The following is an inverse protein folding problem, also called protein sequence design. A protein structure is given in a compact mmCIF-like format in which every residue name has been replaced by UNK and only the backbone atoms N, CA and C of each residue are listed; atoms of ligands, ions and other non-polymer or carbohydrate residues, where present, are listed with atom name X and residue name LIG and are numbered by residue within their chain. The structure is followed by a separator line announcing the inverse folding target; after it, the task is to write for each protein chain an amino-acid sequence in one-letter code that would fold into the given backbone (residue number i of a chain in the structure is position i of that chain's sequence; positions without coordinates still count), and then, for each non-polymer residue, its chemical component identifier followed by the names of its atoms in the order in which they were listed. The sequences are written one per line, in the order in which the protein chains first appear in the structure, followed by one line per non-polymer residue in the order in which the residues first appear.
data_IF_691929001039
#
_entry.id   IF_691929001039
#
_cell.length_a   1.000
_cell.length_b   1.000
_cell.length_c   1.000
_cell.angle_alpha   90.00
_cell.angle_beta   90.00
_cell.angle_gamma   90.00
#
_symmetry.space_group_name_H-M   'P 1'
#
loop_
_entity.id
_entity.type
_entity.pdbx_description
1 polymer ?
#
# COMPACT_ATOMS: atom_id res chain seq x y z
N UNK A 1 -67.66 36.69 17.65
CA UNK A 1 -67.18 35.35 16.28
C UNK A 1 -65.07 36.09 16.85
N UNK A 2 -64.55 35.08 17.13
CA UNK A 2 -63.18 35.14 17.13
C UNK A 2 -62.65 34.05 16.39
N UNK A 3 -62.30 33.79 15.57
CA UNK A 3 -61.24 32.39 14.89
C UNK A 3 -60.45 32.31 15.90
N UNK A 4 -59.77 31.25 16.26
CA UNK A 4 -58.73 30.76 16.77
C UNK A 4 -58.15 29.92 15.79
N UNK A 5 -57.18 30.52 15.15
CA UNK A 5 -55.97 29.70 14.57
C UNK A 5 -54.98 29.12 15.22
N UNK A 6 -54.95 27.19 15.33
CA UNK A 6 -54.08 26.70 15.52
C UNK A 6 -53.16 26.42 14.87
N UNK A 7 -51.48 27.02 15.13
CA UNK A 7 -50.81 26.73 14.37
C UNK A 7 -49.94 25.25 14.96
N UNK A 8 -50.09 24.08 14.09
CA UNK A 8 -49.53 22.68 14.88
C UNK A 8 -47.68 22.93 13.77
N UNK A 9 -46.97 23.20 14.59
CA UNK A 9 -45.90 23.21 14.77
C UNK A 9 -45.28 21.70 14.51
N UNK A 10 -45.00 21.21 12.79
CA UNK A 10 -44.99 20.19 12.73
C UNK A 10 -43.36 20.11 12.75
N UNK A 11 -42.41 19.37 13.87
CA UNK A 11 -41.03 19.25 14.30
C UNK A 11 -40.35 18.22 13.09
N UNK A 12 -40.06 18.42 12.18
CA UNK A 12 -38.92 17.55 11.35
C UNK A 12 -37.63 16.84 12.02
N UNK A 13 -38.24 16.07 12.06
CA UNK A 13 -36.95 15.37 12.73
C UNK A 13 -35.44 15.36 12.38
N UNK A 14 -34.23 15.45 12.59
CA UNK A 14 -33.28 15.50 11.96
C UNK A 14 -33.13 14.14 11.57
N UNK A 15 -32.83 14.15 10.49
CA UNK A 15 -32.35 13.06 9.55
C UNK A 15 -31.05 12.57 9.80
N UNK A 16 -30.53 11.89 10.96
CA UNK A 16 -29.99 10.93 10.95
C UNK A 16 -28.94 11.19 9.96
N UNK A 17 -28.03 12.19 9.39
CA UNK A 17 -26.90 12.21 8.45
C UNK A 17 -26.42 10.40 8.32
N UNK A 18 -27.21 9.69 7.73
CA UNK A 18 -25.68 8.62 7.46
C UNK A 18 -24.47 9.10 6.87
N UNK A 19 -23.45 8.92 7.69
CA UNK A 19 -22.26 8.87 7.35
C UNK A 19 -21.57 8.35 6.43
N UNK A 20 -20.96 9.43 5.51
CA UNK A 20 -20.28 8.75 4.41
C UNK A 20 -19.53 7.19 5.21
N UNK A 21 -19.19 6.44 4.25
CA UNK A 21 -18.09 5.53 4.75
C UNK A 21 -16.65 6.31 5.41
N UNK A 22 -16.40 5.88 6.09
CA UNK A 22 -14.94 6.29 6.91
C UNK A 22 -14.07 6.14 6.01
N UNK A 23 -13.32 6.91 5.40
CA UNK A 23 -12.00 6.91 4.01
C UNK A 23 -11.03 6.47 4.59
N UNK A 24 -10.56 5.54 4.17
CA UNK A 24 -9.29 4.62 4.76
C UNK A 24 -7.84 5.56 4.59
N UNK A 25 -8.14 6.42 3.76
CA UNK A 25 -6.71 7.63 3.61
C UNK A 25 -7.48 9.39 3.49
N UNK A 26 -8.17 9.30 4.60
CA UNK A 26 -8.07 10.62 5.40
C UNK A 26 -6.91 11.44 5.86
N UNK A 27 -7.25 13.07 5.76
CA UNK A 27 -6.12 13.75 6.02
C UNK A 27 -5.43 13.66 7.46
N UNK A 28 -5.98 12.54 7.83
CA UNK A 28 -5.46 12.30 9.27
C UNK A 28 -4.53 11.15 9.46
N UNK A 29 -5.09 9.97 8.59
CA UNK A 29 -4.89 8.79 7.99
C UNK A 29 -2.86 9.69 6.97
N UNK A 30 -3.35 10.09 6.39
CA UNK A 30 -2.55 10.78 5.18
C UNK A 30 -1.15 11.32 7.02
N UNK A 31 -1.47 11.88 7.42
CA UNK A 31 -0.57 12.55 8.63
C UNK A 31 -0.21 11.88 9.25
N UNK A 32 -0.63 10.76 9.85
CA UNK A 32 -0.39 9.75 10.77
C UNK A 32 0.91 8.37 10.01
N UNK A 33 0.14 8.03 8.79
CA UNK A 33 0.74 7.07 7.58
C UNK A 33 2.29 8.06 7.48
N UNK A 34 2.33 9.10 6.61
CA UNK A 34 3.81 10.42 6.11
C UNK A 34 4.50 10.23 7.56
N UNK A 35 3.99 10.64 8.50
CA UNK A 35 5.00 11.45 10.01
C UNK A 35 5.48 9.92 9.93
N UNK A 36 4.86 8.91 10.20
CA UNK A 36 5.90 7.66 10.85
C UNK A 36 6.52 7.53 9.65
N UNK A 37 6.53 7.50 8.66
CA UNK A 37 7.14 6.85 7.79
C UNK A 37 8.68 8.19 7.59
N UNK A 38 8.08 9.12 7.52
CA UNK A 38 9.23 10.21 7.81
C UNK A 38 10.41 9.84 8.83
N UNK A 39 9.28 9.96 10.03
CA UNK A 39 10.54 9.96 11.19
C UNK A 39 11.31 8.87 11.79
N UNK A 40 10.34 7.63 11.12
CA UNK A 40 10.78 6.79 11.39
C UNK A 40 11.40 5.41 10.30
N UNK A 41 10.74 5.34 9.23
CA UNK A 41 11.01 4.57 8.45
C UNK A 41 12.22 5.10 7.45
N UNK A 42 11.82 6.24 6.68
CA UNK A 42 13.06 6.62 6.43
C UNK A 42 14.14 6.43 6.83
N UNK A 43 14.69 6.55 8.63
CA UNK A 43 15.59 6.88 8.88
C UNK A 43 15.89 5.43 9.12
N UNK A 44 15.00 4.31 9.42
CA UNK A 44 15.57 2.92 9.81
C UNK A 44 15.75 2.49 8.79
N UNK A 45 15.67 2.72 7.34
CA UNK A 45 15.60 1.58 5.99
C UNK A 45 16.36 2.25 5.41
N UNK A 46 17.54 3.29 5.40
CA UNK A 46 18.76 3.72 4.95
C UNK A 46 19.56 2.93 4.36
N UNK A 47 19.61 1.39 4.79
CA UNK A 47 20.35 -0.04 3.95
C UNK A 47 19.21 -0.70 3.86
N UNK A 48 17.87 -0.56 3.78
CA UNK A 48 16.95 -1.74 3.21
C UNK A 48 16.37 -0.90 1.69
N UNK A 49 16.44 -1.48 0.87
CA UNK A 49 15.89 -1.13 -0.45
C UNK A 49 14.87 -1.95 -0.52
N UNK A 50 14.09 -2.85 0.18
CA UNK A 50 12.71 -3.76 -0.05
C UNK A 50 12.06 -2.64 0.64
N UNK A 51 12.03 -2.42 1.75
CA UNK A 51 11.61 -1.32 2.99
C UNK A 51 11.70 0.02 2.80
N UNK A 52 12.40 0.67 1.84
CA UNK A 52 12.65 1.86 1.15
C UNK A 52 11.65 2.00 0.13
N UNK A 53 11.49 0.81 -0.87
CA UNK A 53 10.47 0.59 -1.74
C UNK A 53 8.83 0.70 -1.50
N UNK A 54 8.86 -0.03 -0.35
CA UNK A 54 7.37 0.05 0.41
C UNK A 54 6.91 1.04 1.20
N UNK A 55 8.19 1.90 1.59
CA UNK A 55 7.89 3.39 2.03
C UNK A 55 7.40 4.79 0.78
N UNK A 56 8.12 4.76 -0.48
CA UNK A 56 7.65 5.12 -1.55
C UNK A 56 6.29 5.04 -1.75
N UNK A 57 5.91 3.41 -2.30
CA UNK A 57 4.83 3.15 -2.86
C UNK A 57 3.33 3.65 -1.75
N UNK A 58 3.60 3.08 -0.38
CA UNK A 58 2.91 3.58 0.68
C UNK A 58 2.52 5.43 0.72
N UNK A 59 3.90 5.87 0.54
CA UNK A 59 3.33 7.22 0.59
C UNK A 59 2.72 7.65 -0.43
N UNK A 60 2.44 7.27 -1.94
CA UNK A 60 2.06 7.66 -2.72
C UNK A 60 0.57 7.38 -2.90
N UNK A 61 0.44 6.15 -2.37
CA UNK A 61 -1.11 5.44 -2.27
C UNK A 61 -1.77 6.17 -1.51
N UNK A 62 -1.21 7.05 0.10
CA UNK A 62 -1.67 7.54 1.12
C UNK A 62 -2.15 8.77 0.50
N UNK A 63 -1.59 9.44 -0.97
CA UNK A 63 -1.93 10.73 -1.78
C UNK A 63 -2.93 10.91 -2.76
N UNK A 64 -3.03 9.28 -3.50
CA UNK A 64 -3.84 9.60 -4.60
C UNK A 64 -3.90 7.78 -4.70
N UNK A 65 -5.17 6.87 -3.94
CA UNK A 65 -5.69 5.85 -4.12
C UNK A 65 -6.41 5.48 -5.38
N UNK A 66 -7.34 7.28 -5.19
CA UNK A 66 -8.29 7.38 -6.25
C UNK A 66 -8.24 7.45 -7.48
N UNK A 67 -6.98 7.45 -8.30
CA UNK A 67 -6.66 8.33 -9.74
C UNK A 67 -6.49 7.52 -10.61
N UNK A 68 -6.26 5.95 -10.91
CA UNK A 68 -6.72 5.56 -11.99
C UNK A 68 -5.80 5.03 -12.91
N UNK A 69 -4.39 5.38 -12.97
CA UNK A 69 -3.29 5.82 -14.01
C UNK A 69 -2.32 5.37 -13.28
N UNK A 70 -1.98 4.48 -12.46
CA UNK A 70 -0.80 4.37 -11.59
C UNK A 70 -0.28 2.60 -11.93
N UNK A 71 0.72 2.63 -11.46
CA UNK A 71 1.47 1.08 -11.54
C UNK A 71 1.83 0.56 -10.68
N UNK A 72 1.19 -0.24 -9.98
CA UNK A 72 1.39 -1.11 -8.57
C UNK A 72 2.76 -1.45 -8.16
N UNK A 73 3.69 -1.60 -9.02
CA UNK A 73 5.12 -1.69 -9.10
C UNK A 73 5.75 -0.44 -9.22
N UNK A 74 5.44 0.39 -9.53
CA UNK A 74 6.13 1.35 -9.28
C UNK A 74 8.02 1.88 -9.43
N UNK A 75 7.66 1.73 -7.59
CA UNK A 75 8.45 1.73 -7.16
C UNK A 75 9.52 0.55 -6.78
N UNK A 76 8.74 -0.50 -6.44
CA UNK A 76 9.65 -2.03 -6.94
C UNK A 76 10.61 -2.09 -7.42
N UNK A 77 10.38 -1.50 -8.77
CA UNK A 77 11.32 -2.21 -10.08
C UNK A 77 11.94 -0.70 -10.50
N UNK A 78 11.81 0.00 -9.55
CA UNK A 78 12.45 1.67 -9.73
C UNK A 78 12.90 2.10 -8.61
N UNK A 79 14.72 1.64 -8.55
CA UNK A 79 15.03 2.47 -7.21
C UNK A 79 15.27 3.61 -7.99
N UNK A 80 15.78 4.34 -8.67
CA UNK A 80 15.76 6.33 -8.49
C UNK A 80 14.56 6.37 -8.06
N UNK A 81 13.38 5.96 -9.13
CA UNK A 81 12.05 6.68 -8.60
C UNK A 81 11.37 6.41 -6.77
N UNK A 82 12.27 5.54 -6.42
CA UNK A 82 11.99 5.20 -4.75
C UNK A 82 12.91 6.09 -4.14
N UNK A 83 14.08 6.40 -4.24
CA UNK A 83 14.94 7.99 -3.89
C UNK A 83 14.22 8.91 -4.15
N UNK A 84 13.73 9.48 -5.06
CA UNK A 84 13.07 10.72 -5.42
C UNK A 84 11.98 10.70 -4.34
N UNK A 85 11.57 9.62 -3.95
CA UNK A 85 10.30 9.79 -2.89
C UNK A 85 10.64 9.64 -1.93
N UNK A 86 11.96 9.10 -1.64
CA UNK A 86 12.00 8.89 -0.04
C UNK A 86 12.53 10.39 0.00
N UNK A 87 13.84 10.64 -0.78
CA UNK A 87 13.93 12.27 -0.51
C UNK A 87 12.96 12.89 -0.61
N UNK A 88 12.20 13.33 -1.39
CA UNK A 88 11.04 14.44 -1.15
C UNK A 88 10.38 13.85 0.08
N UNK A 89 9.99 12.96 0.71
CA UNK A 89 9.29 12.65 2.16
C UNK A 89 10.65 13.27 3.24
N UNK A 90 11.82 12.91 3.60
CA UNK A 90 12.48 13.20 4.34
C UNK A 90 12.69 15.17 4.13
N UNK A 91 12.47 15.35 2.95
CA UNK A 91 12.42 16.80 2.86
C UNK A 91 10.98 17.53 3.49
N UNK A 92 9.74 16.98 3.76
CA UNK A 92 8.71 17.41 4.01
C UNK A 92 9.18 18.22 5.19
N UNK A 93 7.73 19.23 5.79
CA UNK A 93 8.31 20.18 7.00
C UNK A 93 8.11 19.04 8.62
N UNK A 94 8.34 19.91 9.76
CA UNK A 94 8.51 19.01 10.60
C UNK A 94 7.28 18.25 11.12
N UNK A 95 6.52 17.53 11.54
CA UNK A 95 5.42 16.85 11.78
C UNK A 95 4.51 17.75 13.44
N UNK A 96 5.42 18.02 13.95
CA UNK A 96 4.57 18.79 15.13
C UNK A 96 3.82 19.58 14.00
N UNK A 97 3.57 19.80 13.42
CA UNK A 97 2.19 20.83 12.85
C UNK A 97 1.31 20.06 11.57
N UNK A 98 0.50 19.13 11.92
CA UNK A 98 0.06 18.03 11.51
C UNK A 98 -0.85 18.85 10.50
N UNK A 99 -1.45 19.34 10.30
CA UNK A 99 -2.14 20.35 9.23
C UNK A 99 -1.38 20.94 7.89
N UNK A 100 -0.05 21.90 8.42
CA UNK A 100 0.84 22.01 7.91
C UNK A 100 1.66 20.55 7.13
N UNK A 101 1.69 20.07 7.70
CA UNK A 101 2.39 18.65 6.75
C UNK A 101 1.88 17.80 6.15
N UNK A 102 0.31 17.82 6.57
CA UNK A 102 -0.27 16.79 5.55
C UNK A 102 -0.50 17.74 3.72
N UNK A 103 -1.13 19.26 4.32
CA UNK A 103 -1.16 20.06 3.00
C UNK A 103 0.36 20.63 2.20
N UNK A 104 1.31 20.71 2.91
CA UNK A 104 3.13 20.14 1.93
C UNK A 104 2.86 18.80 1.42
N UNK A 105 2.45 17.79 2.17
CA UNK A 105 2.84 16.31 1.32
C UNK A 105 2.23 16.47 0.61
N UNK A 106 0.24 16.62 0.00
CA UNK A 106 0.08 16.63 -1.00
C UNK A 106 0.47 17.86 -1.73
N UNK A 107 0.68 18.79 -1.80
CA UNK A 107 1.41 19.65 -2.53
C UNK A 107 2.91 19.09 -3.46
N UNK A 108 3.74 18.84 -2.49
CA UNK A 108 5.05 18.52 -3.33
C UNK A 108 5.25 16.91 -3.48
N UNK A 109 4.91 16.45 -2.45
CA UNK A 109 5.03 14.84 -2.95
C UNK A 109 3.97 13.92 -3.75
N UNK A 110 2.60 14.61 -3.59
CA UNK A 110 1.37 14.44 -4.48
C UNK A 110 1.64 14.22 -5.88
N UNK A 111 2.25 15.13 -6.49
CA UNK A 111 2.55 15.87 -8.27
C UNK A 111 3.68 14.66 -8.10
N UNK A 112 4.91 14.42 -7.81
CA UNK A 112 6.08 13.63 -7.56
C UNK A 112 5.55 12.37 -7.94
N UNK A 113 4.60 11.77 -6.98
CA UNK A 113 4.09 10.11 -6.94
C UNK A 113 3.55 10.09 -8.41
N UNK A 114 2.62 11.02 -8.51
CA UNK A 114 1.83 11.17 -9.71
C UNK A 114 2.73 10.88 -11.24
N UNK A 115 3.91 11.84 -11.56
CA UNK A 115 4.91 11.68 -12.48
C UNK A 115 5.52 10.49 -12.17
N UNK A 116 6.29 9.82 -11.05
CA UNK A 116 6.81 8.34 -11.03
C UNK A 116 6.10 7.43 -11.31
N UNK A 117 5.18 7.08 -11.11
CA UNK A 117 4.09 6.35 -10.84
C UNK A 117 3.33 5.66 -12.54
N UNK A 118 3.70 7.11 -13.58
CA UNK A 118 3.46 6.74 -14.81
C UNK A 118 4.72 6.43 -15.67
N UNK A 119 6.12 6.69 -14.80
CA UNK A 119 6.90 5.75 -15.30
C UNK A 119 6.84 4.87 -16.28
N UNK A 120 7.55 4.11 -17.48
CA UNK A 120 7.63 2.76 -17.58
C UNK A 120 8.71 2.10 -16.57
N UNK A 121 8.23 0.86 -16.15
CA UNK A 121 8.97 0.16 -15.32
C UNK A 121 9.69 -1.13 -15.91
N UNK A 122 10.54 -1.43 -15.81
CA UNK A 122 11.25 -2.86 -16.03
C UNK A 122 11.61 -3.89 -15.07
N UNK A 123 11.32 -4.91 -15.51
CA UNK A 123 11.84 -5.86 -14.50
C UNK A 123 13.26 -6.09 -13.88
N UNK A 124 13.76 -5.61 -15.29
CA UNK A 124 15.22 -5.71 -15.49
C UNK A 124 16.13 -5.79 -14.00
N UNK A 125 16.01 -4.67 -13.67
CA UNK A 125 16.98 -4.39 -12.57
C UNK A 125 16.85 -5.00 -10.97
N UNK A 126 15.73 -4.86 -10.98
CA UNK A 126 14.99 -5.22 -9.20
C UNK A 126 13.50 -5.85 -9.78
N UNK A 127 13.75 -6.95 -8.25
CA UNK A 127 12.14 -7.81 -8.24
C UNK A 127 12.70 -8.81 -7.22
N UNK A 128 11.78 -9.90 -6.96
CA UNK A 128 12.02 -10.70 -5.98
C UNK A 128 13.13 -11.64 -6.50
N UNK A 129 13.47 -11.66 -7.96
CA UNK A 129 14.29 -12.63 -8.44
C UNK A 129 15.64 -11.51 -8.80
N UNK A 130 15.91 -10.59 -8.52
CA UNK A 130 17.24 -9.55 -9.13
C UNK A 130 17.09 -8.19 -7.90
N UNK A 131 18.31 -7.78 -7.85
CA UNK A 131 18.43 -6.83 -7.73
C UNK A 131 18.40 -6.72 -5.56
N UNK A 132 17.31 -7.16 -5.20
CA UNK A 132 17.26 -7.27 -3.71
C UNK A 132 17.74 -8.27 -3.15
N UNK A 133 17.84 -8.07 -1.89
CA UNK A 133 18.82 -9.47 -1.33
C UNK A 133 17.55 -10.20 -0.96
N UNK A 134 17.53 -11.37 -0.79
CA UNK A 134 16.26 -12.29 -0.55
C UNK A 134 16.06 -11.96 1.24
N UNK A 135 16.94 -11.95 1.88
CA UNK A 135 17.03 -12.16 3.07
C UNK A 135 16.29 -11.07 4.02
N UNK A 136 16.37 -9.73 3.47
CA UNK A 136 15.72 -9.05 3.48
C UNK A 136 14.33 -8.68 2.91
N UNK A 137 14.01 -9.71 1.83
CA UNK A 137 12.80 -9.71 1.47
C UNK A 137 11.57 -10.70 2.84
N UNK A 138 12.23 -11.51 2.69
CA UNK A 138 11.55 -12.69 3.49
C UNK A 138 11.59 -12.05 5.47
N UNK A 139 12.48 -11.18 5.45
CA UNK A 139 12.57 -10.92 6.76
C UNK A 139 11.65 -9.15 6.82
N UNK A 140 11.33 -8.75 5.92
CA UNK A 140 10.19 -7.72 5.02
C UNK A 140 9.05 -8.57 5.83
N UNK A 141 8.54 -9.75 4.70
CA UNK A 141 7.68 -10.35 5.31
C UNK A 141 7.11 -10.80 6.45
N UNK A 142 8.30 -11.59 7.18
CA UNK A 142 7.93 -11.58 8.48
C UNK A 142 7.65 -10.41 9.63
N UNK A 143 8.02 -9.45 9.64
CA UNK A 143 7.71 -8.20 10.23
C UNK A 143 6.29 -8.12 9.89
N UNK A 144 5.75 -7.42 8.55
CA UNK A 144 4.43 -7.35 8.08
C UNK A 144 3.92 -8.19 8.27
N UNK A 145 3.85 -9.38 8.50
CA UNK A 145 3.42 -10.77 8.79
C UNK A 145 2.69 -10.61 10.21
N UNK A 146 3.68 -10.21 11.53
CA UNK A 146 3.75 -10.04 12.57
C UNK A 146 2.98 -8.48 12.60
N UNK A 147 2.94 -7.67 12.27
CA UNK A 147 2.12 -6.21 12.67
C UNK A 147 0.73 -6.77 12.05
N UNK A 148 0.78 -7.69 10.85
CA UNK A 148 -0.93 -7.89 10.54
C UNK A 148 -1.32 -9.07 11.44
N UNK A 149 -0.96 -9.94 11.93
CA UNK A 149 -1.50 -11.49 12.90
C UNK A 149 -1.01 -11.56 14.07
N UNK A 150 0.37 -11.05 14.16
CA UNK A 150 0.31 -11.92 15.53
C UNK A 150 -0.50 -11.24 16.49
N UNK A 151 -0.65 -11.53 17.72
CA UNK A 151 -1.49 -11.13 19.27
C UNK A 151 -0.81 -10.39 20.29
N UNK A 152 -1.38 -9.40 20.63
CA UNK A 152 -0.12 -9.03 21.65
C UNK A 152 0.48 -9.62 22.83
N UNK A 153 0.63 -10.91 22.55
CA UNK A 153 1.02 -11.72 23.66
C UNK A 153 2.52 -12.01 23.18
N UNK A 154 2.19 -12.21 21.97
CA UNK A 154 3.81 -12.43 20.90
C UNK A 154 5.17 -11.64 21.66
N UNK A 155 6.16 -12.74 22.23
CA UNK A 155 7.02 -12.44 22.40
C UNK A 155 8.26 -11.56 21.73
N UNK A 156 7.74 -11.77 20.51
CA UNK A 156 8.71 -10.42 19.75
C UNK A 156 8.55 -9.63 19.70
N UNK A 157 7.35 -8.58 20.11
CA UNK A 157 6.89 -7.55 20.72
C UNK A 157 7.76 -7.03 21.88
N UNK A 158 8.29 -7.45 22.57
CA UNK A 158 9.41 -7.31 23.85
C UNK A 158 9.00 -6.57 24.52
N UNK A 159 7.66 -6.24 24.73
CA UNK A 159 6.50 -6.08 25.63
C UNK A 159 6.25 -4.70 25.09
N UNK A 160 6.59 -4.36 23.94
CA UNK A 160 5.43 -2.95 22.99
C UNK A 160 5.24 -3.59 22.10
N UNK A 161 3.49 -3.57 22.27
CA UNK A 161 2.56 -4.35 21.12
C UNK A 161 2.66 -3.18 20.20
N UNK A 162 2.74 -3.06 19.20
CA UNK A 162 2.91 -2.19 17.79
C UNK A 162 2.19 -3.01 16.87
N UNK A 163 1.20 -3.45 16.92
CA UNK A 163 0.52 -4.02 15.28
C UNK A 163 0.17 -2.75 14.27
N UNK A 164 -0.16 -3.30 13.01
CA UNK A 164 -1.13 -2.85 12.32
C UNK A 164 -2.59 -3.13 12.60
N UNK A 165 -2.85 -1.22 13.22
CA UNK A 165 -4.31 -2.04 13.87
C UNK A 165 -5.06 -0.43 13.15
N UNK A 166 -4.67 0.35 12.43
CA UNK A 166 -5.25 1.78 11.67
C UNK A 166 -5.56 1.54 9.91
N UNK A 167 -6.41 1.66 9.85
CA UNK A 167 -6.97 0.86 8.99
C UNK A 167 -6.25 1.16 7.34
N UNK A 168 -5.08 2.01 7.31
CA UNK A 168 -4.67 2.54 6.29
C UNK A 168 -3.10 2.14 6.03
N UNK A 169 -2.82 1.39 8.20
CA UNK A 169 -1.52 0.52 8.11
C UNK A 169 -1.94 -0.79 7.53
N UNK A 170 -3.10 -1.15 8.08
CA UNK A 170 -3.88 -2.72 7.27
C UNK A 170 -4.00 -3.08 5.71
N UNK A 171 -3.89 -1.65 5.64
CA UNK A 171 -4.15 -1.58 3.53
C UNK A 171 -2.84 -1.48 2.97
N UNK A 172 -1.98 -0.43 3.38
CA UNK A 172 -0.41 -0.66 3.14
C UNK A 172 0.36 -1.72 3.12
N UNK A 173 -0.14 -2.85 4.47
CA UNK A 173 0.66 -3.41 4.79
C UNK A 173 0.21 -4.71 3.94
N UNK A 174 -0.80 -5.27 3.89
CA UNK A 174 -1.42 -6.15 3.25
C UNK A 174 -0.86 -6.04 1.75
N UNK A 175 -1.01 -4.95 1.33
CA UNK A 175 -0.44 -4.60 -0.91
C UNK A 175 1.29 -4.83 -0.23
N UNK A 176 1.40 -4.00 0.63
CA UNK A 176 3.08 -5.31 0.50
C UNK A 176 3.73 -6.50 0.58
N UNK A 177 3.07 -7.46 1.36
CA UNK A 177 2.40 -8.23 1.08
C UNK A 177 2.16 -8.88 -0.14
N UNK A 178 1.18 -8.53 -0.42
CA UNK A 178 0.57 -8.85 -2.03
C UNK A 178 1.61 -8.39 -3.20
N UNK A 179 2.44 -7.39 -3.56
CA UNK A 179 3.34 -7.23 -4.20
C UNK A 179 4.37 -8.48 -4.51
N UNK A 180 4.81 -8.38 -3.18
CA UNK A 180 5.86 -10.08 -2.88
C UNK A 180 5.54 -10.85 -3.45
N UNK A 181 4.22 -11.26 -3.18
CA UNK A 181 3.61 -12.47 -3.49
C UNK A 181 3.32 -12.77 -5.13
N UNK A 182 3.06 -11.61 -5.58
CA UNK A 182 2.34 -11.74 -7.18
C UNK A 182 4.14 -11.67 -7.62
N UNK A 183 4.96 -11.20 -7.79
CA UNK A 183 5.93 -11.03 -7.85
C UNK A 183 6.89 -12.35 -7.74
N UNK A 184 7.08 -12.62 -6.80
CA UNK A 184 7.66 -13.92 -6.81
C UNK A 184 6.81 -15.09 -7.63
N UNK A 185 5.45 -14.86 -7.79
CA UNK A 185 5.45 -15.72 -9.11
C UNK A 185 4.81 -15.42 -9.78
N UNK A 186 5.26 -14.65 -10.30
CA UNK A 186 5.80 -13.71 -11.69
C UNK A 186 4.30 -13.51 -12.17
N UNK A 187 3.72 -13.00 -11.10
CA UNK A 187 2.27 -12.18 -11.66
C UNK A 187 2.22 -10.64 -11.48
N UNK A 188 1.84 -9.78 -12.10
CA UNK A 188 1.01 -8.58 -11.89
C UNK A 188 -0.06 -8.86 -10.95
N UNK A 189 0.70 -7.96 -9.80
CA UNK A 189 -0.28 -7.17 -8.73
C UNK A 189 -1.11 -5.90 -9.62
N UNK A 190 -2.42 -6.35 -9.88
CA UNK A 190 -3.33 -5.05 -10.16
C UNK A 190 -3.54 -3.92 -9.40
N UNK A 191 -3.61 -3.33 -9.64
CA UNK A 191 -3.41 -1.54 -8.99
C UNK A 191 -5.61 -1.56 -8.61
N UNK A 192 -6.31 -2.36 -9.37
CA UNK A 192 -7.32 -2.31 -8.22
C UNK A 192 -7.46 -3.18 -7.28
N UNK A 193 -6.82 -4.20 -7.25
CA UNK A 193 -6.77 -4.91 -5.63
C UNK A 193 -6.21 -3.94 -4.65
N UNK A 194 -5.04 -2.97 -4.78
CA UNK A 194 -4.70 -2.08 -4.01
C UNK A 194 -5.38 -1.41 -3.26
N UNK A 195 -6.30 -0.76 -5.00
CA UNK A 195 -7.33 0.26 -4.57
C UNK A 195 -8.50 -0.82 -3.69
N UNK A 196 -8.57 -1.73 -4.12
CA UNK A 196 -10.14 -1.68 -3.13
C UNK A 196 -9.52 -2.37 -1.87
N UNK A 197 -8.81 -2.65 -1.35
CA UNK A 197 -7.75 -2.90 0.44
C UNK A 197 -8.48 -1.40 0.84
N UNK A 198 -8.49 -0.25 0.37
CA UNK A 198 -8.64 1.18 1.06
C UNK A 198 -10.31 1.25 0.49
N UNK A 199 -11.00 0.39 -0.14
CA UNK A 199 -12.43 1.29 0.07
C UNK A 199 -13.27 1.78 0.89
N UNK A 200 -12.96 1.01 2.22
CA UNK A 200 -13.83 1.26 3.63
C UNK A 200 -13.09 0.84 4.33
N UNK A 201 -13.58 1.18 5.80
CA UNK A 201 -12.66 -0.11 7.04
C UNK A 201 -13.25 -1.16 7.15
N UNK A 202 -14.52 -1.77 6.47
CA UNK A 202 -14.97 -3.15 6.65
C UNK A 202 -14.43 -3.88 5.97
N UNK A 203 -13.97 -3.11 4.92
CA UNK A 203 -13.14 -3.87 3.43
C UNK A 203 -11.73 -4.01 4.14
N UNK A 204 -11.11 -3.42 5.16
CA UNK A 204 -9.88 -3.22 5.69
C UNK A 204 -9.70 -4.67 6.58
N UNK A 205 -11.08 -4.54 7.32
CA UNK A 205 -11.32 -5.42 8.41
C UNK A 205 -11.30 -6.93 7.65
N UNK A 206 -11.87 -7.11 6.70
CA UNK A 206 -12.51 -8.49 5.89
C UNK A 206 -11.01 -8.89 4.98
N UNK A 207 -9.84 -7.48 4.86
CA UNK A 207 -8.24 -8.14 4.11
C UNK A 207 -7.76 -8.42 4.94
N UNK A 208 -7.97 -8.04 6.06
CA UNK A 208 -6.86 -8.00 7.37
C UNK A 208 -7.26 -9.61 8.16
N UNK A 209 -8.17 -9.82 8.23
CA UNK A 209 -8.83 -11.54 8.69
C UNK A 209 -8.34 -12.27 7.48
N UNK A 210 -8.83 -11.78 5.92
CA UNK A 210 -8.13 -13.45 5.19
C UNK A 210 -6.70 -13.33 5.02
N UNK A 211 -6.29 -12.20 5.03
CA UNK A 211 -4.79 -12.25 5.38
C UNK A 211 -4.24 -13.06 6.37
N UNK A 212 -4.65 -12.86 7.55
CA UNK A 212 -4.51 -13.80 8.94
C UNK A 212 -4.86 -15.01 9.28
N UNK A 213 -6.07 -15.35 8.11
CA UNK A 213 -6.67 -16.96 7.93
C UNK A 213 -5.63 -17.60 6.84
N UNK A 214 -5.34 -17.01 6.04
CA UNK A 214 -4.48 -17.68 4.96
C UNK A 214 -3.40 -17.67 5.24
N UNK A 215 -2.42 -17.44 6.09
CA UNK A 215 -1.22 -17.17 7.13
C UNK A 215 -1.66 -16.87 8.60
N UNK A 216 -1.79 -18.15 8.93
CA UNK A 216 -2.04 -18.09 11.11
C UNK A 216 -0.95 -18.10 11.52
N UNK A 217 -0.51 -16.52 12.35
CA UNK A 217 0.33 -15.93 12.99
C UNK A 217 0.93 -17.70 14.23
N UNK A 218 2.50 -17.40 13.59
CA UNK A 218 3.06 -18.75 14.66
C UNK A 218 3.20 -20.44 13.46
N UNK A 219 2.36 -19.92 12.29
CA UNK A 219 2.45 -21.26 11.85
C UNK A 219 3.24 -21.14 9.86
N UNK A 220 3.41 -19.90 9.78
CA UNK A 220 3.95 -19.41 8.72
C UNK A 220 5.27 -18.85 9.36
N UNK A 221 6.69 -19.82 8.70
CA UNK A 221 7.96 -19.20 8.66
C UNK A 221 8.22 -18.38 7.39
N UNK A 222 8.17 -17.16 7.08
CA UNK A 222 9.01 -16.37 6.56
C UNK A 222 10.65 -16.53 6.25
N UNK A 223 11.03 -16.67 7.48
CA UNK A 223 13.04 -16.35 8.10
C UNK A 223 13.37 -17.63 7.46
N UNK A 224 12.83 -19.01 6.93
CA UNK A 224 13.16 -20.04 6.39
C UNK A 224 13.06 -20.41 4.96
N UNK A 225 12.42 -18.94 4.43
CA UNK A 225 12.28 -18.55 2.65
C UNK A 225 13.75 -18.45 2.35
N UNK A 226 14.52 -19.00 1.40
CA UNK A 226 15.56 -18.46 0.70
C UNK A 226 15.68 -18.16 -0.79
N UNK A 227 14.54 -18.42 -1.25
CA UNK A 227 14.42 -17.98 -2.89
C UNK A 227 13.22 -17.36 -3.29
N UNK A 228 12.79 -16.44 -4.56
CA UNK A 228 11.59 -16.02 -4.89
C UNK A 228 10.90 -16.80 -5.13
N UNK A 229 11.20 -18.36 -5.63
CA UNK A 229 10.30 -19.62 -5.97
C UNK A 229 9.52 -20.13 -4.48
N UNK A 230 10.20 -20.80 -3.61
CA UNK A 230 9.94 -20.78 -2.10
C UNK A 230 9.33 -19.66 -1.40
N UNK A 231 9.35 -18.83 -1.79
CA UNK A 231 8.48 -17.37 -1.76
C UNK A 231 7.34 -17.39 -1.96
N UNK A 232 7.49 -17.66 -3.24
CA UNK A 232 6.05 -18.03 -4.21
C UNK A 232 4.85 -18.99 -4.16
N UNK A 233 5.85 -19.90 -3.67
CA UNK A 233 5.12 -21.60 -3.43
C UNK A 233 4.77 -21.03 -1.91
N UNK A 234 5.24 -20.61 -0.80
CA UNK A 234 4.52 -20.03 0.53
C UNK A 234 3.60 -19.18 0.29
N UNK A 235 3.83 -18.19 -0.59
CA UNK A 235 2.72 -17.12 -0.71
C UNK A 235 2.01 -17.44 -1.50
N UNK A 236 1.67 -18.70 -2.00
CA UNK A 236 0.50 -18.52 -3.22
C UNK A 236 -0.97 -18.68 -2.39
N UNK A 237 -1.31 -19.12 -1.30
CA UNK A 237 -2.86 -18.71 -0.87
C UNK A 237 -3.08 -17.17 -0.91
N UNK A 238 -2.22 -16.33 -1.27
CA UNK A 238 -2.48 -14.55 -1.06
C UNK A 238 -2.72 -14.05 -2.63
N UNK A 239 -2.59 -15.18 -3.40
CA UNK A 239 -2.80 -14.79 -4.88
C UNK A 239 -4.10 -14.21 -5.64
N UNK A 240 -5.33 -15.04 -4.49
CA UNK A 240 -6.73 -14.78 -4.82
C UNK A 240 -7.01 -13.24 -4.26
N UNK A 241 -6.65 -13.52 -3.17
CA UNK A 241 -7.25 -11.73 -2.74
C UNK A 241 -6.45 -10.78 -3.34
N UNK A 242 -5.06 -11.51 -3.30
CA UNK A 242 -4.26 -10.24 -4.36
C UNK A 242 -5.10 -10.19 -5.76
N UNK A 243 -5.57 -10.82 -6.16
CA UNK A 243 -6.12 -10.48 -7.68
C UNK A 243 -5.31 -11.34 -8.51
N UNK A 244 -3.99 -11.83 -8.07
CA UNK A 244 -3.49 -11.87 -9.57
C UNK A 244 -3.28 -13.21 -9.47
N UNK A 245 -3.88 -14.63 -8.75
CA UNK A 245 -3.89 -15.41 -9.18
C UNK A 245 -4.54 -16.04 -10.85
N UNK A 246 -5.14 -14.97 -11.18
CA UNK A 246 -5.61 -15.20 -12.31
C UNK A 246 -4.48 -14.70 -13.36
N UNK A 247 -4.20 -15.48 -14.66
CA UNK A 247 -3.27 -15.26 -15.51
C UNK A 247 -4.32 -13.92 -16.52
N UNK A 248 -3.95 -12.98 -16.49
CA UNK A 248 -4.37 -12.02 -17.65
C UNK A 248 -3.95 -12.74 -18.84
N UNK A 249 -4.83 -13.35 -19.37
CA UNK A 249 -4.63 -13.52 -20.38
C UNK A 249 -3.69 -12.57 -21.70
N UNK A 250 -2.70 -12.85 -22.09
CA UNK A 250 -2.02 -11.68 -23.08
C UNK A 250 -2.52 -11.17 -24.02
N UNK A 251 -2.79 -10.06 -23.68
CA UNK A 251 -3.23 -9.00 -24.94
C UNK A 251 -1.79 -8.27 -25.36
N UNK A 252 -0.76 -8.38 -25.95
CA UNK A 252 0.19 -8.22 -26.67
C UNK A 252 0.84 -6.93 -26.00
N UNK A 253 2.24 -7.00 -25.27
CA UNK A 253 3.14 -6.12 -26.15
C UNK A 253 3.08 -6.03 -27.23
N UNK A 254 2.13 -4.65 -28.06
CA UNK A 254 2.82 -4.15 -29.28
C UNK A 254 4.22 -4.38 -29.53
N UNK A 255 4.78 -5.13 -30.30
CA UNK A 255 5.96 -5.33 -30.93
C UNK A 255 6.03 -3.68 -31.76
N UNK A 256 7.49 -3.17 -31.47
CA UNK A 256 7.68 -2.07 -32.33
C UNK A 256 7.86 -2.68 -33.65
N UNK A 257 6.60 -1.88 -34.21
CA UNK A 257 6.65 -2.69 -35.73
C UNK A 257 8.19 -2.03 -36.26
N UNK A 258 8.80 -2.69 -37.08
CA UNK A 258 10.25 -2.64 -37.73
C UNK A 258 9.85 -1.23 -38.80
N UNK A 259 10.58 -0.18 -38.14
CA UNK A 259 11.09 0.85 -39.65
C UNK A 259 11.92 0.77 -40.66
N UNK A 260 10.77 0.62 -41.83
CA UNK A 260 11.15 0.26 -42.75
C UNK A 260 11.90 1.80 -43.91
N UNK A 261 12.89 1.30 -43.74
CA UNK A 261 13.93 2.38 -44.72
C UNK A 261 13.23 2.70 -45.81
N UNK A 262 12.78 3.87 -46.10
CA UNK A 262 12.83 4.31 -47.56
C UNK A 262 14.17 4.72 -47.98
N UNK A 263 15.01 4.12 -48.87
CA UNK A 263 15.67 5.32 -49.92
C UNK A 263 15.14 6.49 -50.83
N UNK A 264 15.64 7.15 -50.57
CA UNK A 264 15.76 8.30 -51.40
C UNK A 264 17.25 8.71 -51.61
#
# INVERSE_FOLDING_TARGET
MLKSILSTAVSFGAVCALGSPAEVFSDSAIFEGLSHFKDFGVPGTVEDPVNQAMIADGSCRLLNAASGDETAFAFWYNQESTKEVISALAGLPSTSKPSNFTLSAKRDLGPLCKRLQKKAVSETDFSCRRGYDFTTIAQSMSNWHRALCASASESSWEGEFDPAYQPQQVALTAGFMCLISCDSNKKQLPLSALQSFAESVSVVEEVKKNTCTAFPWGQIDFSAVSSADAMGALTYPLLEMCGCARSVGGKGLRGAAPEQSKVW
#
